data_IF_244545143833
#
_entry.id   IF_244545143833
#
_cell.length_a   1.000
_cell.length_b   1.000
_cell.length_c   1.000
_cell.angle_alpha   90.00
_cell.angle_beta   90.00
_cell.angle_gamma   90.00
#
_symmetry.space_group_name_H-M   'P 1'
#
loop_
_entity.id
_entity.type
_entity.pdbx_description
1 polymer ?
#
# COMPACT_ATOMS: atom_id res chain seq x y z
N UNK A 1 -13.98 8.41 4.16
CA UNK A 1 -13.83 7.54 2.84
C UNK A 1 -12.53 7.87 1.97
N UNK A 2 -12.52 9.78 1.64
CA UNK A 2 -11.38 10.08 0.83
C UNK A 2 -10.76 10.26 1.73
N UNK A 3 -10.90 11.20 2.80
CA UNK A 3 -9.98 11.56 3.94
C UNK A 3 -9.21 10.77 4.26
N UNK A 4 -9.73 9.60 4.65
CA UNK A 4 -9.13 8.52 5.47
C UNK A 4 -7.59 8.06 3.78
N UNK A 5 -7.81 7.68 3.00
CA UNK A 5 -7.32 7.35 1.85
C UNK A 5 -6.01 8.68 1.76
N UNK A 6 -6.42 9.71 1.74
CA UNK A 6 -5.09 10.38 1.80
C UNK A 6 -4.43 10.66 2.90
N UNK A 7 -4.78 10.28 4.26
CA UNK A 7 -4.09 9.99 5.68
C UNK A 7 -3.01 9.23 5.46
N UNK A 8 -3.62 8.34 5.26
CA UNK A 8 -2.21 7.08 4.65
C UNK A 8 -1.25 6.95 3.61
N UNK A 9 -1.96 7.95 2.32
CA UNK A 9 -0.71 8.61 1.75
C UNK A 9 0.23 9.32 2.35
N UNK A 10 -0.33 10.31 3.51
CA UNK A 10 0.61 11.13 3.92
C UNK A 10 1.92 10.37 4.82
N UNK A 11 1.08 9.32 5.49
CA UNK A 11 1.67 8.39 6.16
C UNK A 11 3.20 7.38 5.01
N UNK A 12 2.71 7.13 4.03
CA UNK A 12 3.36 6.29 3.15
C UNK A 12 4.54 7.61 2.51
N UNK A 13 4.35 8.74 2.50
CA UNK A 13 4.95 9.75 1.99
C UNK A 13 6.24 10.39 3.10
N UNK A 14 6.04 9.71 4.09
CA UNK A 14 6.77 10.10 5.27
C UNK A 14 7.87 9.07 5.20
N UNK A 15 9.27 9.37 5.31
CA UNK A 15 10.17 8.55 5.42
C UNK A 15 10.39 8.02 6.33
N UNK A 16 9.97 8.73 8.05
CA UNK A 16 9.78 8.03 9.40
C UNK A 16 8.88 6.76 9.57
N UNK A 17 8.56 6.71 8.95
CA UNK A 17 7.19 5.68 8.77
C UNK A 17 7.78 4.21 7.82
N UNK A 18 7.37 2.98 8.25
CA UNK A 18 7.82 1.81 7.65
C UNK A 18 6.29 1.67 6.97
N UNK A 19 6.40 2.41 5.68
CA UNK A 19 5.34 2.32 4.75
C UNK A 19 6.20 2.87 3.73
N UNK A 20 5.17 3.02 2.41
CA UNK A 20 5.68 3.73 1.43
C UNK A 20 7.36 4.38 1.17
N UNK A 21 7.94 5.15 1.12
CA UNK A 21 9.43 5.84 0.93
C UNK A 21 10.29 5.08 2.12
N UNK A 22 9.39 5.00 3.27
CA UNK A 22 10.39 4.63 4.67
C UNK A 22 9.42 3.46 5.36
N UNK A 23 10.12 2.68 3.73
CA UNK A 23 9.71 0.57 4.00
C UNK A 23 11.07 -0.21 4.31
N UNK A 24 10.65 -0.58 5.25
CA UNK A 24 12.22 -1.47 5.46
C UNK A 24 12.41 -2.32 4.98
N UNK A 25 13.79 -3.04 5.20
CA UNK A 25 14.33 -4.03 3.74
C UNK A 25 13.94 -5.23 4.39
N UNK A 26 13.94 -6.32 2.81
CA UNK A 26 14.06 -7.39 2.96
C UNK A 26 15.52 -8.15 3.49
N UNK A 27 15.54 -9.25 3.81
CA UNK A 27 17.05 -10.27 4.40
C UNK A 27 17.63 -9.74 2.90
N UNK A 28 17.47 -9.96 1.88
CA UNK A 28 18.21 -9.38 0.33
C UNK A 28 18.34 -8.18 0.18
N UNK A 29 17.66 -6.95 1.06
CA UNK A 29 17.61 -5.91 0.82
C UNK A 29 17.05 -5.08 -0.36
N UNK A 30 16.03 -5.81 -0.48
CA UNK A 30 14.61 -5.10 -0.87
C UNK A 30 13.36 -4.65 -0.22
N UNK A 31 13.13 -4.06 -0.99
CA UNK A 31 11.42 -3.55 -0.84
C UNK A 31 10.33 -4.06 -0.89
N UNK A 32 9.74 -4.89 -0.06
CA UNK A 32 8.32 -5.18 -0.16
C UNK A 32 7.40 -4.92 0.80
N UNK A 33 6.40 -4.06 -0.29
CA UNK A 33 5.08 -3.29 0.69
C UNK A 33 4.11 -4.12 0.38
N UNK A 34 3.05 -3.99 1.53
CA UNK A 34 1.61 -4.21 1.90
C UNK A 34 0.94 -3.02 1.80
N UNK A 35 -0.34 -3.43 1.39
CA UNK A 35 -1.55 -2.27 2.14
C UNK A 35 -3.08 -3.21 1.86
N UNK A 36 -4.00 -2.82 2.70
CA UNK A 36 -5.37 -3.23 2.50
C UNK A 36 -6.08 -2.28 2.79
N UNK A 37 -7.46 -1.78 2.29
CA UNK A 37 -9.08 -1.22 2.85
C UNK A 37 -10.03 -1.51 2.94
N UNK A 38 -10.95 -1.44 3.28
CA UNK A 38 -12.30 -1.95 3.61
C UNK A 38 -12.92 -0.98 3.64
N UNK A 39 -13.83 -0.57 2.94
CA UNK A 39 -15.10 0.37 3.11
C UNK A 39 -16.72 -0.35 4.06
N UNK A 40 -16.20 0.06 5.38
CA UNK A 40 -17.22 -0.82 6.23
C UNK A 40 -18.42 -0.53 5.96
N UNK A 41 -19.42 0.40 4.71
CA UNK A 41 -20.56 0.52 4.44
C UNK A 41 -20.86 -0.78 3.74
N UNK A 42 -19.96 -1.07 2.94
CA UNK A 42 -20.34 -1.78 1.54
C UNK A 42 -19.85 -3.18 1.71
N UNK A 43 -19.20 -3.58 2.84
CA UNK A 43 -18.13 -4.48 2.89
C UNK A 43 -17.25 -5.47 2.06
N UNK A 44 -17.06 -4.00 1.20
CA UNK A 44 -15.62 -3.81 -0.24
C UNK A 44 -14.57 -3.93 0.26
N UNK A 45 -13.56 -4.73 0.26
CA UNK A 45 -12.03 -4.66 0.17
C UNK A 45 -11.06 -4.82 -1.11
N UNK A 46 -9.91 -4.41 -0.82
CA UNK A 46 -9.16 -4.12 -1.77
C UNK A 46 -7.39 -4.69 -0.99
N UNK A 47 -6.64 -5.42 -1.32
CA UNK A 47 -5.66 -5.57 -0.77
C UNK A 47 -4.36 -5.71 -1.83
N UNK A 48 -3.27 -5.49 -1.67
CA UNK A 48 -1.94 -5.52 -2.17
C UNK A 48 -0.71 -5.98 -1.11
N UNK A 49 0.39 -7.17 -1.87
CA UNK A 49 1.49 -7.10 -1.15
C UNK A 49 2.80 -7.62 -2.60
N UNK A 50 4.10 -7.49 -1.83
CA UNK A 50 5.18 -7.95 -3.03
C UNK A 50 5.12 -6.47 -3.79
N UNK A 51 5.12 -5.51 -3.17
CA UNK A 51 5.14 -4.08 -4.07
C UNK A 51 6.42 -3.61 -3.83
N UNK A 52 7.19 -3.36 -5.11
CA UNK A 52 8.52 -3.06 -5.03
C UNK A 52 8.36 -1.16 -5.71
N UNK A 53 8.11 -0.84 -6.76
CA UNK A 53 7.62 -0.17 -7.42
C UNK A 53 6.86 1.22 -7.31
N UNK A 54 6.19 0.60 -6.54
CA UNK A 54 4.68 1.61 -6.40
C UNK A 54 4.54 2.33 -5.24
N UNK A 55 4.54 3.78 -5.45
CA UNK A 55 4.97 4.51 -4.19
C UNK A 55 3.60 4.64 -2.90
N UNK A 56 2.38 4.46 -3.57
CA UNK A 56 1.38 4.40 -2.38
C UNK A 56 0.40 3.01 -2.52
N UNK A 57 1.13 2.26 -1.90
CA UNK A 57 0.47 0.91 -1.60
C UNK A 57 -0.99 1.09 -1.25
N UNK A 58 -1.52 1.74 -0.91
CA UNK A 58 -2.57 1.78 -0.40
C UNK A 58 -3.80 2.42 -1.61
N UNK A 59 -3.48 3.34 -2.68
CA UNK A 59 -3.86 3.34 -3.64
C UNK A 59 -4.14 2.23 -4.79
N UNK A 60 -3.07 1.66 -4.43
CA UNK A 60 -3.41 0.47 -5.67
C UNK A 60 -4.32 -0.76 -4.68
N UNK A 61 -3.82 -0.90 -3.05
CA UNK A 61 -5.16 -1.74 -2.85
C UNK A 61 -6.65 -1.56 -2.88
N UNK A 62 -7.01 0.69 -3.18
CA UNK A 62 -8.28 0.77 -3.13
C UNK A 62 -8.39 0.86 -4.82
N UNK A 63 -7.96 0.75 -5.85
CA UNK A 63 -7.96 -0.06 -7.08
C UNK A 63 -8.25 -1.26 -7.26
N UNK A 64 -7.95 -2.45 -6.28
CA UNK A 64 -8.27 -3.54 -6.25
C UNK A 64 -9.72 -3.92 -5.95
N UNK A 65 -9.65 -3.44 -5.13
CA UNK A 65 -11.45 -3.28 -4.27
C UNK A 65 -11.97 -2.42 -5.52
N UNK A 66 -11.97 -1.32 -6.70
CA UNK A 66 -12.78 -1.06 -7.38
C UNK A 66 -12.83 -1.31 -8.86
N UNK A 67 -11.89 -2.21 -9.21
CA UNK A 67 -11.34 -1.90 -10.60
C UNK A 67 -11.54 -3.75 -11.12
N UNK A 68 -10.85 -4.31 -9.86
CA UNK A 68 -11.11 -5.90 -10.34
C UNK A 68 -12.44 -6.80 -9.67
N UNK A 69 -12.46 -7.96 -9.80
CA UNK A 69 -13.14 -8.89 -8.85
C UNK A 69 -12.52 -9.67 -8.41
N UNK A 70 -11.06 -9.22 -7.60
CA UNK A 70 -10.88 -9.87 -6.68
C UNK A 70 -10.42 -9.07 -5.49
N UNK A 71 -10.15 -9.93 -4.32
CA UNK A 71 -10.15 -8.69 -2.98
C UNK A 71 -8.32 -8.18 -3.27
N UNK A 72 -7.53 -9.23 -3.29
CA UNK A 72 -6.03 -9.43 -3.19
C UNK A 72 -4.95 -9.79 -4.56
N UNK A 73 -4.40 -8.87 -4.32
CA UNK A 73 -3.15 -9.28 -5.57
C UNK A 73 -2.14 -9.02 -5.04
N UNK A 74 -0.70 -9.83 -5.44
CA UNK A 74 0.39 -9.90 -4.81
C UNK A 74 1.18 -10.24 -5.81
N UNK A 75 2.90 -10.18 -5.02
CA UNK A 75 3.92 -9.77 -5.69
C UNK A 75 4.00 -9.41 -7.67
N UNK A 76 3.98 -9.91 -8.61
CA UNK A 76 3.95 -9.82 -10.12
C UNK A 76 2.51 -9.66 -10.66
N UNK A 77 1.73 -10.26 -9.98
CA UNK A 77 0.01 -9.89 -10.13
C UNK A 77 -0.12 -8.38 -10.02
N UNK A 78 0.50 -8.32 -8.74
CA UNK A 78 0.05 -6.90 -7.94
C UNK A 78 0.37 -5.72 -8.89
N UNK A 79 2.31 -6.00 -9.38
CA UNK A 79 3.05 -4.94 -10.07
C UNK A 79 2.28 -5.02 -11.83
N UNK A 80 2.03 -6.15 -12.20
CA UNK A 80 1.48 -6.13 -13.44
C UNK A 80 -0.43 -5.34 -13.35
N UNK A 81 -0.85 -5.38 -12.68
CA UNK A 81 -1.77 -4.33 -12.51
C UNK A 81 -1.51 -3.10 -12.00
N UNK A 82 -0.71 -2.66 -11.38
CA UNK A 82 -0.12 -1.19 -11.21
C UNK A 82 0.53 -0.68 -12.40
N UNK A 83 1.19 -1.46 -13.40
CA UNK A 83 1.42 -1.29 -14.51
C UNK A 83 0.43 -0.93 -15.39
N UNK A 84 -0.55 -1.54 -15.34
CA UNK A 84 -2.49 -0.98 -16.31
C UNK A 84 -2.62 0.21 -15.61
N UNK A 85 -2.85 0.12 -13.99
CA UNK A 85 -3.44 1.71 -13.92
C UNK A 85 -2.44 3.05 -13.52
N UNK A 86 -1.32 2.73 -14.39
CA UNK A 86 -0.11 3.86 -14.29
C UNK A 86 -0.68 5.17 -14.58
N UNK A 87 -1.77 5.44 -15.06
CA UNK A 87 -2.83 6.64 -14.96
C UNK A 87 -3.40 6.66 -13.94
N UNK A 88 -3.40 6.42 -12.90
CA UNK A 88 -3.67 6.82 -11.52
C UNK A 88 -3.13 6.30 -10.32
N UNK A 89 -1.97 5.91 -10.35
CA UNK A 89 -0.60 5.40 -9.20
C UNK A 89 0.46 6.20 -10.20
N UNK A 90 1.01 6.23 -9.28
CA UNK A 90 2.66 6.73 -9.45
C UNK A 90 3.75 5.44 -9.10
N UNK A 91 4.44 5.04 -9.82
CA UNK A 91 5.02 4.17 -9.98
C UNK A 91 6.60 5.03 -10.24
N UNK A 92 7.79 3.86 -9.39
CA UNK A 92 8.99 4.64 -9.30
C UNK A 92 9.59 3.25 -9.30
N UNK A 93 10.59 3.58 -10.28
CA UNK A 93 11.83 2.21 -10.50
C UNK A 93 12.63 1.31 -9.22
N UNK A 94 12.83 2.37 -8.17
CA UNK A 94 13.04 1.97 -6.62
C UNK A 94 12.53 2.82 -6.03
N UNK A 95 11.71 2.30 -4.92
CA UNK A 95 11.78 3.23 -3.47
C UNK A 95 12.56 3.00 -2.99
N UNK A 96 13.39 4.39 -3.15
CA UNK A 96 14.74 4.76 -2.53
C UNK A 96 14.85 4.54 -0.90
N UNK A 97 15.20 3.24 -0.17
CA UNK A 97 15.15 3.61 1.33
C UNK A 97 15.59 4.67 1.59
N UNK A 98 15.23 5.15 2.61
CA UNK A 98 15.72 6.18 3.36
C UNK A 98 17.30 5.69 4.75
N UNK A 99 18.21 6.75 4.83
CA UNK A 99 19.21 5.97 4.97
C UNK A 99 18.65 5.38 6.37
N UNK A 100 17.82 5.87 7.56
CA UNK A 100 17.53 4.94 8.93
C UNK A 100 16.47 3.89 8.41
N UNK A 101 16.16 3.34 7.37
CA UNK A 101 15.86 1.95 6.85
C UNK A 101 16.98 0.68 7.37
N UNK A 102 18.11 1.19 7.13
CA UNK A 102 19.21 0.26 7.19
C UNK A 102 19.24 -0.31 8.59
N UNK A 103 18.70 0.18 9.54
CA UNK A 103 18.91 -0.29 10.91
C UNK A 103 17.80 -0.84 11.68
N UNK A 104 16.79 -1.74 11.05
CA UNK A 104 16.02 -2.41 11.53
C UNK A 104 15.63 -3.39 10.21
N UNK A 105 15.32 -4.57 10.12
CA UNK A 105 15.08 -5.96 9.55
C UNK A 105 13.61 -6.69 10.38
N UNK A 106 12.79 -6.30 10.01
CA UNK A 106 11.57 -6.51 9.58
C UNK A 106 9.86 -6.10 9.49
N UNK A 107 9.51 -6.71 8.67
CA UNK A 107 8.13 -6.80 8.53
C UNK A 107 7.43 -5.38 8.25
N UNK A 108 6.65 -5.57 7.66
CA UNK A 108 5.44 -4.83 6.25
C UNK A 108 4.33 -4.70 7.26
N UNK A 109 3.98 -2.83 7.30
CA UNK A 109 2.85 -2.20 7.80
C UNK A 109 1.93 -2.42 7.05
N UNK A 110 0.72 -3.58 7.75
CA UNK A 110 -0.50 -3.77 7.18
C UNK A 110 -1.53 -2.60 8.06
N UNK A 111 -1.82 -1.61 7.45
CA UNK A 111 -3.14 -0.39 7.44
C UNK A 111 -3.84 -1.00 7.27
N UNK A 112 -4.60 -1.29 8.42
CA UNK A 112 -6.40 -1.46 7.93
C UNK A 112 -7.30 0.08 8.38
N UNK A 113 -8.10 0.25 7.81
CA UNK A 113 -8.87 1.54 8.06
C UNK A 113 -10.51 1.18 8.18
N UNK A 114 -10.61 1.34 9.29
CA UNK A 114 -11.99 0.39 9.86
C UNK A 114 -13.31 1.88 9.89
N UNK A 115 -13.78 2.04 9.27
CA UNK A 115 -15.05 2.78 9.57
C UNK A 115 -16.04 2.37 10.38
N UNK A 116 -15.77 2.27 11.59
CA UNK A 116 -17.36 1.95 12.32
C UNK A 116 -18.31 2.90 12.10
N UNK A 117 -18.94 3.23 11.33
CA UNK A 117 -20.40 3.52 11.56
C UNK A 117 -21.18 2.95 12.77
N UNK A 118 -20.66 3.13 13.95
CA UNK A 118 -21.46 2.75 15.41
C UNK A 118 -22.95 4.07 15.23
N UNK A 119 -23.39 3.66 14.34
CA UNK A 119 -24.93 4.24 14.37
C UNK A 119 -25.52 4.24 15.77
N UNK A 120 -25.30 5.08 16.82
CA UNK A 120 -26.14 5.26 17.54
C UNK A 120 -27.18 6.35 17.56
#
# INVERSE_FOLDING_TARGET
MALDLDVVRELENCPHYNAGVGSVLTADGTVEMEAAVMDGNTLRCGAVSGLSTVVNAVSLARLVMEKTPHIYLAFDGAEAFAREQVNKITIAPTTIPSPFCRLHTNITVTVSLHEDSDNF
#
